data_IF_085456194555
#
_entry.id   IF_085456194555
#
_cell.length_a   1.000
_cell.length_b   1.000
_cell.length_c   1.000
_cell.angle_alpha   90.00
_cell.angle_beta   90.00
_cell.angle_gamma   90.00
#
_symmetry.space_group_name_H-M   'P 1'
#
loop_
_entity.id
_entity.type
_entity.pdbx_description
1 polymer ?
#
# COMPACT_ATOMS: atom_id res chain seq x y z
N UNK A 1 10.95 10.33 -29.18
CA UNK A 1 10.87 9.05 -28.54
C UNK A 1 9.54 8.17 -28.87
N UNK A 2 10.71 7.17 -29.48
CA UNK A 2 9.55 5.78 -30.39
C UNK A 2 8.57 5.51 -29.47
N UNK A 3 7.24 5.93 -30.02
CA UNK A 3 6.41 5.55 -29.29
C UNK A 3 5.88 4.12 -28.66
N UNK A 4 7.14 2.93 -29.57
CA UNK A 4 6.64 2.00 -28.63
C UNK A 4 7.71 1.73 -27.62
N UNK A 5 9.04 2.48 -27.05
CA UNK A 5 9.57 2.59 -26.35
C UNK A 5 8.98 2.85 -25.34
N UNK A 6 7.98 4.13 -25.51
CA UNK A 6 7.22 4.73 -24.65
C UNK A 6 6.28 3.75 -23.56
N UNK A 7 5.22 3.11 -24.45
CA UNK A 7 4.74 2.16 -24.07
C UNK A 7 5.37 0.77 -23.19
N UNK A 8 6.25 0.71 -23.52
CA UNK A 8 7.03 -0.83 -23.32
C UNK A 8 7.71 -0.27 -21.69
N UNK A 9 8.07 1.15 -21.50
CA UNK A 9 8.64 1.57 -20.57
C UNK A 9 7.38 1.95 -19.43
N UNK A 10 6.47 2.31 -19.85
CA UNK A 10 4.99 2.51 -18.91
C UNK A 10 4.55 1.23 -18.75
N UNK A 11 4.51 0.22 -19.68
CA UNK A 11 4.04 -1.50 -18.70
C UNK A 11 5.04 -1.51 -18.18
N UNK A 12 6.21 -1.54 -18.11
CA UNK A 12 7.51 -2.03 -16.97
C UNK A 12 6.70 -1.23 -15.52
N UNK A 13 7.24 0.00 -15.74
CA UNK A 13 6.73 0.63 -14.70
C UNK A 13 5.61 0.91 -13.99
N UNK A 14 4.57 0.57 -14.77
CA UNK A 14 3.34 0.17 -13.85
C UNK A 14 3.45 -0.97 -13.19
N UNK A 15 3.72 -2.18 -14.17
CA UNK A 15 4.08 -3.42 -12.87
C UNK A 15 4.86 -3.56 -12.06
N UNK A 16 5.73 -2.54 -12.38
CA UNK A 16 7.09 -2.62 -11.02
C UNK A 16 6.32 -1.80 -9.68
N UNK A 17 5.67 -0.48 -9.92
CA UNK A 17 4.26 0.16 -8.73
C UNK A 17 3.59 -0.56 -8.22
N UNK A 18 2.81 -1.69 -9.79
CA UNK A 18 1.57 -2.29 -9.54
C UNK A 18 2.33 -3.44 -8.08
N UNK A 19 2.88 -3.82 -8.16
CA UNK A 19 4.12 -5.26 -7.57
C UNK A 19 4.20 -4.64 -6.40
N UNK A 20 4.73 -3.42 -6.16
CA UNK A 20 4.95 -2.54 -4.83
C UNK A 20 4.40 -2.30 -3.83
N UNK A 21 3.16 -1.61 -4.40
CA UNK A 21 1.61 -1.35 -4.07
C UNK A 21 1.00 -2.68 -3.39
N UNK A 22 1.01 -3.93 -3.45
CA UNK A 22 0.22 -4.66 -3.26
C UNK A 22 1.23 -5.17 -2.30
N UNK A 23 2.36 -5.24 -2.15
CA UNK A 23 3.07 -5.59 -1.27
C UNK A 23 4.30 -5.47 -0.47
N UNK A 24 4.37 -3.40 -0.03
CA UNK A 24 5.18 -3.17 0.57
C UNK A 24 4.16 -2.98 1.97
N UNK A 25 4.58 -2.88 2.91
CA UNK A 25 4.01 -2.62 4.10
C UNK A 25 4.01 -1.05 4.43
N UNK A 26 2.68 -0.58 5.18
CA UNK A 26 2.74 0.66 5.86
C UNK A 26 2.13 0.49 7.67
N UNK A 27 2.47 2.08 7.69
CA UNK A 27 2.57 2.66 8.86
C UNK A 27 1.06 3.03 8.97
N UNK A 28 0.47 3.42 10.11
CA UNK A 28 -0.47 4.62 10.08
C UNK A 28 -0.04 4.88 11.29
N UNK A 29 -0.27 6.49 11.53
CA UNK A 29 -0.40 6.72 13.08
C UNK A 29 -1.27 7.18 13.47
N UNK A 30 -1.14 6.88 15.05
CA UNK A 30 -2.77 6.93 15.84
C UNK A 30 -2.77 8.10 16.28
N UNK A 31 -4.15 8.10 16.05
CA UNK A 31 -5.29 9.35 16.76
C UNK A 31 -4.45 9.16 18.28
N UNK A 32 -3.54 10.27 18.60
CA UNK A 32 -3.16 10.30 20.27
C UNK A 32 -2.14 11.64 20.38
N UNK A 33 -2.68 12.71 20.55
CA UNK A 33 -2.10 13.21 21.51
C UNK A 33 -1.08 14.61 21.10
N UNK A 34 -0.94 15.88 21.52
CA UNK A 34 -0.31 16.81 21.63
C UNK A 34 1.31 16.58 22.92
N UNK A 35 2.16 17.13 22.01
CA UNK A 35 2.34 17.70 21.03
C UNK A 35 2.26 16.08 19.65
N UNK A 36 2.00 17.09 18.86
CA UNK A 36 2.28 15.97 17.59
C UNK A 36 3.59 16.35 16.58
N UNK A 37 4.23 14.98 17.10
CA UNK A 37 5.71 14.58 16.94
C UNK A 37 5.65 13.24 16.30
N UNK A 38 6.25 12.97 14.80
CA UNK A 38 6.78 11.79 14.39
C UNK A 38 7.61 10.76 15.22
N UNK A 39 7.71 11.19 16.53
CA UNK A 39 8.60 10.37 17.34
C UNK A 39 7.74 10.02 18.55
N UNK A 40 6.70 10.50 19.18
CA UNK A 40 5.44 10.53 19.86
C UNK A 40 4.10 9.64 19.66
N UNK A 41 3.91 9.86 17.94
CA UNK A 41 2.64 9.07 17.26
C UNK A 41 2.91 7.86 17.49
N UNK A 42 2.45 6.86 18.12
CA UNK A 42 2.74 5.49 18.24
C UNK A 42 2.42 5.54 16.47
N UNK A 43 3.54 4.57 15.97
CA UNK A 43 3.27 4.17 14.40
C UNK A 43 2.14 2.59 14.84
N UNK A 44 1.41 2.39 14.30
CA UNK A 44 0.89 0.75 14.25
C UNK A 44 1.89 0.52 12.90
N UNK A 45 2.75 -0.77 12.80
CA UNK A 45 2.90 -1.25 11.21
C UNK A 45 2.00 -2.25 11.02
N UNK A 46 1.15 -1.73 9.96
CA UNK A 46 0.14 -2.80 9.30
C UNK A 46 1.08 -3.89 8.83
N UNK A 47 1.08 -5.31 8.35
CA UNK A 47 1.62 -6.02 7.68
C UNK A 47 1.44 -5.49 6.26
N UNK A 48 2.04 -6.52 5.56
CA UNK A 48 1.70 -6.07 3.89
C UNK A 48 0.60 -6.51 3.42
N UNK A 49 0.03 -5.96 2.25
CA UNK A 49 -1.50 -6.07 2.01
C UNK A 49 -1.96 -7.05 1.29
N UNK A 50 -1.04 -8.01 1.16
CA UNK A 50 -1.01 -9.28 0.70
C UNK A 50 -1.45 -10.14 1.87
N UNK A 51 -0.82 -10.05 2.88
CA UNK A 51 -1.04 -11.11 3.88
C UNK A 51 -2.39 -10.06 4.81
N UNK A 52 -2.50 -9.10 5.04
CA UNK A 52 -3.60 -8.35 5.71
C UNK A 52 -4.95 -8.76 5.05
N UNK A 53 -4.95 -8.58 4.06
CA UNK A 53 -6.11 -8.85 3.23
C UNK A 53 -6.89 -9.92 3.40
N UNK A 54 -6.10 -11.90 3.44
CA UNK A 54 -6.48 -12.16 3.62
C UNK A 54 -6.54 -13.21 5.17
N UNK A 55 -5.45 -12.56 6.30
CA UNK A 55 -5.16 -12.74 7.65
C UNK A 55 -5.91 -12.51 8.56
N UNK A 56 -6.47 -11.07 8.15
CA UNK A 56 -7.15 -10.17 9.04
C UNK A 56 -6.09 -9.26 9.99
N UNK A 57 -5.94 -8.42 9.55
CA UNK A 57 -4.31 -7.64 10.22
C UNK A 57 -5.32 -6.50 11.52
N UNK A 58 -5.28 -6.95 12.56
CA UNK A 58 -5.77 -6.42 13.51
C UNK A 58 -4.49 -6.05 14.34
N UNK A 59 -3.96 -5.16 14.34
CA UNK A 59 -2.94 -4.43 15.45
C UNK A 59 -3.37 -4.13 16.32
N UNK A 60 -3.36 -3.98 17.99
CA UNK A 60 -3.77 -3.47 18.78
C UNK A 60 -2.96 -2.74 19.37
N UNK A 61 -2.91 -1.29 19.32
CA UNK A 61 -1.89 -0.71 20.21
C UNK A 61 -2.62 0.66 21.36
N UNK A 62 -1.62 1.00 21.73
CA UNK A 62 -1.95 1.75 23.54
C UNK A 62 -2.59 3.24 22.42
N UNK A 63 -3.95 3.34 23.21
CA UNK A 63 -4.14 5.27 22.85
C UNK A 63 -4.41 5.72 24.00
N UNK A 64 -3.85 7.17 24.49
CA UNK A 64 -4.51 7.92 25.17
C UNK A 64 -6.29 8.35 25.05
N UNK A 65 -6.67 7.95 26.58
CA UNK A 65 -7.72 8.59 26.23
C UNK A 65 -8.34 9.84 26.79
N UNK A 66 -7.39 10.74 27.15
CA UNK A 66 -7.55 12.06 27.71
C UNK A 66 -7.53 12.95 26.14
N UNK A 67 -8.42 14.23 26.19
CA UNK A 67 -8.48 15.28 25.19
C UNK A 67 -7.11 16.12 25.00
N UNK A 68 -6.19 16.08 25.94
CA UNK A 68 -5.12 16.39 25.81
C UNK A 68 -3.69 15.38 26.53
N UNK A 69 -3.35 14.16 25.97
CA UNK A 69 -2.58 13.36 26.83
C UNK A 69 -1.16 13.93 26.96
N UNK A 70 -1.02 13.73 27.80
CA UNK A 70 0.63 14.08 28.94
C UNK A 70 1.22 12.49 28.88
N UNK A 71 2.39 12.01 29.15
CA UNK A 71 3.48 11.16 29.18
C UNK A 71 2.92 10.94 30.60
N UNK A 72 2.74 9.50 31.10
CA UNK A 72 1.68 8.71 32.28
C UNK A 72 0.37 8.95 32.45
N UNK A 73 -0.23 9.84 31.23
CA UNK A 73 -1.89 9.24 31.38
C UNK A 73 -2.24 7.75 31.10
N UNK A 74 -3.34 7.78 31.10
CA UNK A 74 -3.81 6.47 31.19
C UNK A 74 -4.22 6.19 29.58
N UNK A 75 -3.24 4.87 29.19
CA UNK A 75 -3.39 4.36 27.68
C UNK A 75 -5.12 3.79 27.83
N UNK A 76 -5.64 3.29 26.72
CA UNK A 76 -6.52 1.95 26.19
C UNK A 76 -6.04 1.37 25.34
N UNK A 77 -6.07 0.29 25.44
CA UNK A 77 -6.01 -0.55 24.08
C UNK A 77 -6.91 -0.34 23.05
N UNK A 78 -6.63 -0.52 21.73
CA UNK A 78 -7.67 -0.35 20.75
C UNK A 78 -7.18 -1.41 19.55
N UNK A 79 -8.01 -1.58 19.13
CA UNK A 79 -7.84 -2.68 17.93
C UNK A 79 -7.92 -2.02 16.51
N UNK A 80 -6.87 -1.77 15.90
CA UNK A 80 -6.71 -0.85 14.48
C UNK A 80 -7.62 -2.15 12.86
N UNK A 81 -8.13 -2.08 12.59
CA UNK A 81 -8.69 -2.31 11.52
C UNK A 81 -7.83 -1.76 10.53
N UNK A 82 -6.55 -2.36 9.60
CA UNK A 82 -5.74 -2.45 8.87
C UNK A 82 -6.38 -3.01 7.61
N UNK A 83 -7.12 -4.22 7.66
CA UNK A 83 -8.14 -4.99 6.55
C UNK A 83 -8.62 -4.22 5.77
N UNK A 84 -9.60 -2.81 6.05
CA UNK A 84 -9.57 -1.97 4.55
C UNK A 84 -8.98 -1.46 3.81
N UNK A 85 -7.77 -0.88 4.24
CA UNK A 85 -6.48 -0.54 3.24
C UNK A 85 -5.60 -1.14 2.87
N UNK A 86 -5.53 -2.62 3.97
CA UNK A 86 -4.76 -4.04 2.94
C UNK A 86 -5.28 -3.63 1.56
N UNK A 87 -6.55 -4.23 1.41
CA UNK A 87 -7.47 -4.25 0.61
C UNK A 87 -7.54 -3.42 -0.81
N UNK A 88 -7.86 -2.33 -0.13
CA UNK A 88 -7.36 -1.12 -1.25
C UNK A 88 -6.48 -1.29 -1.93
N UNK A 89 -4.91 -1.20 -1.34
CA UNK A 89 -3.71 -1.46 -1.75
C UNK A 89 -3.44 -2.50 -2.88
N UNK A 90 -4.10 -3.66 -2.54
CA UNK A 90 -3.77 -4.93 -3.04
C UNK A 90 -4.46 -4.95 -3.88
N UNK A 91 -5.72 -4.47 -4.21
CA UNK A 91 -6.26 -3.94 -5.20
C UNK A 91 -6.29 -3.32 -6.61
N UNK A 92 -5.70 -1.99 -5.49
CA UNK A 92 -5.08 -1.71 -6.55
C UNK A 92 -3.76 -1.15 -7.52
N UNK A 93 -3.13 -2.06 -6.49
CA UNK A 93 -1.46 -2.89 -7.40
C UNK A 93 -1.75 -3.94 -7.72
N UNK A 94 -2.83 -4.87 -7.78
CA UNK A 94 -2.76 -5.57 -8.62
C UNK A 94 -3.14 -5.02 -10.18
N UNK A 95 -4.24 -4.40 -10.26
CA UNK A 95 -4.86 -3.65 -11.01
C UNK A 95 -4.17 -2.76 -11.99
N UNK A 96 -2.85 -2.37 -11.09
CA UNK A 96 -2.02 -1.50 -11.98
C UNK A 96 -1.12 -2.68 -12.62
N UNK A 97 -0.70 -3.70 -12.10
CA UNK A 97 -0.19 -5.03 -12.27
C UNK A 97 -0.22 -5.40 -13.52
N UNK A 98 -1.42 -5.63 -13.70
CA UNK A 98 -1.91 -6.15 -14.68
C UNK A 98 -2.46 -5.55 -16.26
N UNK A 99 -2.86 -4.50 -15.84
CA UNK A 99 -2.42 -3.36 -17.12
C UNK A 99 -1.61 -3.20 -17.08
N UNK A 100 0.16 -3.16 -16.60
CA UNK A 100 1.17 -2.54 -17.22
C UNK A 100 1.30 -4.21 -17.68
N UNK A 101 1.20 -5.37 -17.85
CA UNK A 101 1.21 -6.93 -18.05
C UNK A 101 0.48 -7.04 -19.15
N UNK A 102 -0.62 -6.50 -19.34
CA UNK A 102 -1.28 -6.28 -20.69
C UNK A 102 -0.85 -5.25 -21.49
N UNK A 103 -0.15 -4.21 -21.33
CA UNK A 103 0.68 -3.01 -22.43
C UNK A 103 2.02 -4.00 -22.71
N UNK A 104 2.22 -4.55 -22.07
CA UNK A 104 3.78 -5.74 -22.24
C UNK A 104 3.57 -6.86 -23.52
N UNK A 105 2.47 -7.65 -23.41
CA UNK A 105 1.96 -8.15 -23.66
C UNK A 105 1.13 -7.69 -25.49
N UNK A 106 0.91 -6.45 -25.40
CA UNK A 106 0.44 -6.04 -26.65
C UNK A 106 1.25 -5.31 -27.48
N UNK A 107 2.25 -4.88 -26.56
CA UNK A 107 3.26 -4.66 -27.43
C UNK A 107 4.46 -5.44 -28.02
N UNK A 108 4.68 -6.66 -27.29
CA UNK A 108 4.69 -7.76 -27.75
C UNK A 108 4.31 -8.44 -29.44
N UNK A 109 2.92 -8.28 -29.36
CA UNK A 109 1.79 -8.98 -30.19
C UNK A 109 2.34 -7.63 -31.54
N UNK A 110 2.30 -6.92 -31.32
CA UNK A 110 2.55 -5.65 -32.92
C UNK A 110 3.73 -6.30 -33.47
N UNK A 111 4.79 -7.18 -33.35
CA UNK A 111 6.18 -7.49 -34.04
C UNK A 111 5.49 -8.54 -34.85
N UNK A 112 4.47 -9.78 -34.14
CA UNK A 112 4.59 -10.86 -35.23
C UNK A 112 3.60 -10.17 -36.11
N UNK A 113 3.00 -9.44 -36.37
CA UNK A 113 2.10 -8.64 -37.64
C UNK A 113 2.76 -7.85 -38.94
N UNK A 114 3.82 -8.25 -38.65
CA UNK A 114 4.91 -7.31 -39.81
C UNK A 114 6.22 -8.43 -40.02
N UNK A 115 5.88 -9.22 -39.44
CA UNK A 115 7.01 -10.35 -40.62
C UNK A 115 6.02 -11.36 -41.17
N UNK A 116 4.86 -11.25 -41.52
CA UNK A 116 4.27 -12.36 -42.43
C UNK A 116 3.91 -11.78 -43.39
#
# INVERSE_FOLDING_TARGET
MDRQRLYRTLGILALLVGAWVAAAPFSRPLPGGAPFSFEATPEVNCRSPLVGSFRGDRPVADVYVAPRPQVGDRTMEITIDCGGRARFRLSLGAGLALAGLVVLTASRGSFGSLSR
#
